data_IF_813936214458
#
_entry.id   IF_813936214458
#
_cell.length_a   1.000
_cell.length_b   1.000
_cell.length_c   1.000
_cell.angle_alpha   90.00
_cell.angle_beta   90.00
_cell.angle_gamma   90.00
#
_symmetry.space_group_name_H-M   'P 1'
#
loop_
_entity.id
_entity.type
_entity.pdbx_description
1 polymer ?
#
# COMPACT_ATOMS: atom_id res chain seq x y z
N UNK A 1 7.82 34.85 -19.81
CA UNK A 1 7.12 33.41 -19.61
C UNK A 1 8.23 32.42 -18.90
N UNK A 2 8.56 32.61 -17.31
CA UNK A 2 9.26 31.72 -16.30
C UNK A 2 8.74 30.50 -15.99
N UNK A 3 9.17 29.64 -16.86
CA UNK A 3 9.35 27.99 -16.23
C UNK A 3 9.88 27.90 -15.14
N UNK A 4 8.25 27.98 -14.47
CA UNK A 4 8.18 27.20 -13.22
C UNK A 4 8.43 25.94 -12.86
N UNK A 5 9.14 26.02 -12.18
CA UNK A 5 10.49 24.73 -11.84
C UNK A 5 9.38 23.66 -11.38
N UNK A 6 8.95 23.03 -12.42
CA UNK A 6 8.44 21.30 -11.92
C UNK A 6 8.90 20.89 -10.87
N UNK A 7 8.74 20.19 -9.71
CA UNK A 7 8.41 19.46 -8.87
C UNK A 7 9.14 17.85 -9.43
N UNK A 8 9.92 17.90 -10.26
CA UNK A 8 10.29 16.38 -10.52
C UNK A 8 11.14 15.75 -9.79
N UNK A 9 11.11 13.99 -9.82
CA UNK A 9 11.66 12.89 -8.95
C UNK A 9 13.12 13.36 -9.26
N UNK A 10 13.50 14.13 -10.52
CA UNK A 10 15.16 14.31 -10.28
C UNK A 10 15.54 15.39 -9.35
N UNK A 11 14.52 16.19 -9.04
CA UNK A 11 14.98 17.57 -8.42
C UNK A 11 15.03 17.26 -6.98
N UNK A 12 14.16 16.05 -6.43
CA UNK A 12 14.35 15.52 -4.74
C UNK A 12 15.40 14.98 -4.78
N UNK A 13 16.11 14.31 -5.93
CA UNK A 13 17.33 13.45 -5.86
C UNK A 13 18.37 14.69 -5.68
N UNK A 14 18.26 15.74 -6.40
CA UNK A 14 19.19 16.25 -6.10
C UNK A 14 19.70 17.48 -4.86
N UNK A 15 18.51 17.54 -4.40
CA UNK A 15 17.92 18.00 -3.00
C UNK A 15 18.24 17.58 -1.35
N UNK A 16 17.98 15.72 -2.20
CA UNK A 16 18.19 15.26 -1.07
C UNK A 16 19.86 14.72 -0.51
N UNK A 17 21.02 14.63 -1.63
CA UNK A 17 22.30 14.59 -1.93
C UNK A 17 22.58 15.46 -1.34
N UNK A 18 22.20 17.11 -1.11
CA UNK A 18 22.84 18.07 -0.19
C UNK A 18 22.32 18.33 1.25
N UNK A 19 21.31 17.46 1.36
CA UNK A 19 20.77 17.52 2.89
C UNK A 19 21.29 16.17 3.65
N UNK A 20 22.17 15.16 3.16
CA UNK A 20 22.88 14.19 3.67
C UNK A 20 24.42 14.54 4.01
N UNK A 21 24.82 15.54 3.14
CA UNK A 21 26.33 15.84 3.84
C UNK A 21 26.60 17.10 5.04
N UNK A 22 25.12 17.22 5.62
CA UNK A 22 25.74 18.10 6.84
C UNK A 22 24.66 17.70 8.04
N UNK A 23 25.21 16.07 8.64
CA UNK A 23 25.01 15.94 9.89
C UNK A 23 25.36 14.26 10.65
N UNK A 24 26.55 14.33 10.50
CA UNK A 24 27.80 13.31 11.13
C UNK A 24 28.84 14.20 11.98
N UNK A 25 28.73 14.73 13.04
CA UNK A 25 29.96 14.69 14.40
C UNK A 25 29.01 14.62 15.46
N UNK A 26 30.15 13.60 16.52
CA UNK A 26 29.89 13.69 17.99
C UNK A 26 28.92 12.91 18.42
N UNK A 27 29.21 12.04 18.81
CA UNK A 27 30.03 11.69 19.84
C UNK A 27 29.77 10.14 20.66
N UNK A 28 30.75 9.50 21.38
CA UNK A 28 30.59 8.20 21.51
C UNK A 28 30.08 7.92 22.94
N UNK A 29 29.69 6.64 23.20
CA UNK A 29 28.93 6.21 24.01
C UNK A 29 29.33 4.86 24.60
N UNK A 30 30.15 4.69 25.59
CA UNK A 30 30.86 3.02 25.33
C UNK A 30 29.57 1.83 25.73
N UNK A 31 29.60 0.40 24.87
CA UNK A 31 29.14 -0.69 25.42
C UNK A 31 29.70 -1.04 26.46
N UNK A 32 28.71 -1.50 27.67
CA UNK A 32 29.32 -2.50 28.40
C UNK A 32 28.50 -3.80 28.45
N UNK A 33 29.29 -4.93 28.15
CA UNK A 33 29.13 -6.25 27.69
C UNK A 33 28.92 -6.67 29.56
N UNK A 34 28.26 -6.67 29.79
CA UNK A 34 27.92 -8.24 30.72
C UNK A 34 27.04 -9.61 30.82
N UNK A 35 28.53 -10.25 30.69
CA UNK A 35 28.20 -11.80 30.77
C UNK A 35 27.63 -12.41 32.01
N UNK A 36 27.09 -12.87 32.48
CA UNK A 36 26.58 -13.57 33.32
C UNK A 36 26.36 -15.32 32.87
N UNK A 37 26.97 -16.63 33.27
CA UNK A 37 26.85 -17.34 33.55
C UNK A 37 26.48 -17.83 34.72
N UNK A 38 25.59 -19.04 34.43
CA UNK A 38 24.82 -19.62 35.85
C UNK A 38 24.60 -20.73 35.79
N UNK A 39 25.07 -22.08 35.55
CA UNK A 39 24.32 -23.43 35.61
C UNK A 39 23.44 -24.00 36.90
N UNK A 40 22.19 -24.65 36.44
CA UNK A 40 21.36 -24.64 37.99
C UNK A 40 20.54 -25.97 37.44
N UNK A 41 20.66 -27.02 37.73
CA UNK A 41 20.00 -28.16 37.32
C UNK A 41 18.70 -28.56 37.51
N UNK A 42 17.88 -29.43 36.94
CA UNK A 42 16.93 -30.20 36.53
C UNK A 42 16.08 -30.50 37.73
N UNK A 43 14.63 -30.58 38.10
CA UNK A 43 14.02 -31.68 38.44
C UNK A 43 12.32 -31.17 37.59
N UNK A 44 12.01 -33.35 37.05
CA UNK A 44 11.15 -32.94 36.12
C UNK A 44 9.61 -32.73 37.03
N UNK A 45 9.11 -32.00 36.58
CA UNK A 45 7.71 -32.14 37.26
C UNK A 45 6.32 -31.50 35.62
N UNK A 46 5.68 -33.37 35.80
CA UNK A 46 4.81 -33.52 34.82
C UNK A 46 3.60 -32.75 35.35
N UNK A 47 3.31 -31.66 34.53
CA UNK A 47 2.19 -30.58 34.87
C UNK A 47 1.13 -30.22 33.54
N UNK A 48 0.42 -31.36 33.58
CA UNK A 48 -0.32 -30.67 32.04
C UNK A 48 -1.48 -29.48 32.79
N UNK A 49 -1.00 -28.35 32.47
CA UNK A 49 -1.88 -27.36 32.74
C UNK A 49 -1.89 -26.57 31.34
N UNK A 50 -2.90 -26.27 31.00
CA UNK A 50 -3.11 -25.41 29.83
C UNK A 50 -2.35 -23.74 30.17
N UNK A 51 -0.98 -24.15 29.71
CA UNK A 51 -0.31 -22.86 30.20
C UNK A 51 -1.17 -21.32 29.25
N UNK A 52 -1.12 -20.48 29.84
CA UNK A 52 -1.75 -19.04 28.76
C UNK A 52 -0.81 -19.00 27.70
N UNK A 53 -0.99 -18.66 26.73
CA UNK A 53 -0.41 -18.18 24.95
C UNK A 53 0.70 -17.16 25.51
N UNK A 54 2.00 -17.28 25.73
CA UNK A 54 3.17 -16.05 25.68
C UNK A 54 2.37 -15.09 24.27
N UNK A 55 2.62 -14.02 25.03
CA UNK A 55 2.01 -12.77 23.84
C UNK A 55 3.01 -12.92 23.19
N UNK A 56 2.88 -12.41 21.59
CA UNK A 56 3.88 -12.15 20.68
C UNK A 56 4.73 -10.80 20.76
N UNK A 57 3.28 -9.71 21.30
CA UNK A 57 3.66 -8.14 21.86
C UNK A 57 2.64 -8.32 22.77
N UNK A 58 3.33 -7.15 23.64
CA UNK A 58 2.86 -6.75 25.15
C UNK A 58 1.25 -6.15 24.39
N UNK A 59 0.25 -6.40 25.08
CA UNK A 59 -0.92 -5.42 24.90
C UNK A 59 -0.48 -3.92 24.62
N UNK A 60 -1.05 -3.04 23.56
CA UNK A 60 -0.78 -2.08 23.81
C UNK A 60 0.48 -1.49 23.38
N UNK A 61 1.51 -2.37 22.90
CA UNK A 61 2.80 -2.15 22.59
C UNK A 61 2.56 -2.05 20.72
N UNK A 62 1.37 -2.77 20.28
CA UNK A 62 1.24 -2.32 19.13
C UNK A 62 -0.50 -1.71 18.81
N UNK A 63 -0.39 -0.98 17.59
CA UNK A 63 -1.41 -0.22 16.89
C UNK A 63 -2.38 -1.07 16.64
N UNK A 64 -4.06 -1.13 17.09
CA UNK A 64 -4.54 -1.49 16.20
C UNK A 64 -5.68 -0.27 16.13
N UNK A 65 -6.75 0.24 14.88
CA UNK A 65 -7.75 0.92 15.04
C UNK A 65 -8.97 0.75 15.60
N UNK A 66 -9.15 1.92 16.34
CA UNK A 66 -10.79 1.79 17.10
C UNK A 66 -11.57 1.78 15.92
N UNK A 67 -12.07 0.50 15.80
CA UNK A 67 -13.41 1.04 14.31
C UNK A 67 -14.42 0.98 14.92
N UNK A 68 -14.49 1.75 15.37
CA UNK A 68 -15.87 2.58 15.63
C UNK A 68 -17.31 2.94 14.10
N UNK A 69 -18.71 2.74 14.45
CA UNK A 69 -19.01 2.70 13.12
C UNK A 69 -19.17 4.35 12.33
N UNK A 70 -18.99 4.97 13.16
CA UNK A 70 -19.31 6.74 12.54
C UNK A 70 -17.85 7.57 13.56
N UNK A 71 -17.38 8.30 12.32
CA UNK A 71 -16.29 9.01 13.21
C UNK A 71 -16.64 9.77 14.21
N UNK A 72 -16.28 10.64 15.21
CA UNK A 72 -16.77 11.05 16.10
C UNK A 72 -17.09 12.74 15.74
N UNK A 73 -18.07 13.47 15.82
CA UNK A 73 -18.72 14.81 14.96
C UNK A 73 -17.31 15.51 16.12
N UNK A 74 -17.27 17.04 15.21
CA UNK A 74 -15.89 18.08 15.45
C UNK A 74 -15.85 18.66 14.59
N UNK A 75 -14.49 19.48 14.00
CA UNK A 75 -14.25 20.32 13.57
C UNK A 75 -14.92 20.31 11.81
N UNK A 76 -15.56 20.90 10.81
CA UNK A 76 -15.74 20.50 9.47
C UNK A 76 -14.56 20.57 9.05
N UNK A 77 -14.26 19.10 8.28
CA UNK A 77 -13.32 18.87 7.00
C UNK A 77 -13.32 19.07 5.46
N UNK A 78 -12.69 19.50 4.42
CA UNK A 78 -12.96 19.69 3.15
C UNK A 78 -11.85 18.72 2.54
N UNK A 79 -12.58 18.28 2.27
CA UNK A 79 -11.64 17.11 1.36
C UNK A 79 -11.42 17.39 -0.24
N UNK A 80 -10.27 17.21 -0.97
CA UNK A 80 -10.09 17.31 -2.31
C UNK A 80 -9.66 15.86 -2.80
N UNK A 81 -10.42 15.38 -4.28
CA UNK A 81 -10.37 14.52 -4.84
C UNK A 81 -9.32 14.49 -5.55
N UNK A 82 -8.35 13.68 -6.02
CA UNK A 82 -7.31 13.50 -6.61
C UNK A 82 -7.17 12.44 -7.24
N UNK A 83 -7.82 12.06 -8.47
CA UNK A 83 -7.62 11.39 -9.44
C UNK A 83 -9.40 10.80 -9.06
N UNK A 84 -10.20 10.94 -10.24
CA UNK A 84 -12.06 10.99 -9.89
C UNK A 84 -12.41 10.13 -10.56
N UNK A 85 -11.36 8.59 -11.06
CA UNK A 85 -11.80 7.18 -11.55
C UNK A 85 -12.71 6.80 -10.60
N UNK A 86 -12.53 5.19 -10.81
CA UNK A 86 -13.83 4.82 -10.32
C UNK A 86 -13.24 4.48 -8.46
N UNK A 87 -11.62 4.05 -8.42
CA UNK A 87 -11.44 4.46 -6.93
C UNK A 87 -11.46 5.23 -6.27
N UNK A 88 -10.99 6.34 -7.12
CA UNK A 88 -11.06 7.88 -6.00
C UNK A 88 -12.97 8.65 -6.31
N UNK A 89 -13.61 7.95 -6.97
CA UNK A 89 -15.05 7.91 -6.48
C UNK A 89 -15.47 7.34 -5.69
N UNK A 90 -15.23 6.32 -5.17
CA UNK A 90 -15.72 5.22 -3.89
C UNK A 90 -15.08 5.83 -3.11
N UNK A 91 -13.84 6.06 -2.92
CA UNK A 91 -12.97 6.91 -1.59
C UNK A 91 -14.16 8.06 -1.48
N UNK A 92 -14.20 9.25 -2.31
CA UNK A 92 -15.38 10.18 -2.23
C UNK A 92 -16.20 9.89 -1.07
N UNK A 93 -17.65 8.43 -1.72
CA UNK A 93 -18.63 8.30 -0.96
C UNK A 93 -18.10 8.07 0.41
N UNK A 94 -16.70 7.23 0.29
CA UNK A 94 -16.17 6.13 1.63
C UNK A 94 -16.18 7.59 2.38
N UNK A 95 -15.94 8.52 2.26
CA UNK A 95 -15.47 10.01 3.19
C UNK A 95 -16.31 10.80 4.01
N UNK A 96 -17.38 11.04 2.82
CA UNK A 96 -18.64 11.27 3.14
C UNK A 96 -19.62 10.14 4.01
N UNK A 97 -19.46 9.42 3.88
CA UNK A 97 -20.25 8.39 4.83
C UNK A 97 -19.71 7.90 6.34
N UNK A 98 -18.18 8.41 6.14
CA UNK A 98 -17.52 8.28 7.24
C UNK A 98 -17.79 9.04 8.92
N UNK A 99 -18.66 10.33 8.31
CA UNK A 99 -18.43 11.20 9.30
C UNK A 99 -19.38 12.44 9.22
N UNK A 100 -20.08 13.13 9.78
CA UNK A 100 -21.00 13.97 9.55
C UNK A 100 -19.97 15.49 9.72
N UNK A 101 -19.86 16.54 9.25
CA UNK A 101 -19.43 17.41 8.72
C UNK A 101 -17.90 17.83 8.14
N UNK A 102 -18.41 16.72 7.41
CA UNK A 102 -17.14 16.49 5.60
C UNK A 102 -17.94 16.76 4.59
N UNK A 103 -16.90 17.10 3.58
CA UNK A 103 -17.68 17.09 2.21
C UNK A 103 -16.41 17.25 1.23
N UNK A 104 -16.82 17.64 0.35
CA UNK A 104 -15.77 17.38 -0.82
C UNK A 104 -16.19 18.76 -1.78
N UNK A 105 -15.11 19.54 -1.58
CA UNK A 105 -15.08 21.07 -2.50
C UNK A 105 -14.31 21.14 -3.65
N UNK A 106 -13.12 19.98 -4.21
CA UNK A 106 -12.36 20.29 -4.98
C UNK A 106 -12.12 18.92 -5.89
N UNK A 107 -12.16 18.96 -7.38
CA UNK A 107 -11.92 17.79 -7.93
C UNK A 107 -10.69 18.06 -8.91
N UNK A 108 -9.81 16.87 -9.00
CA UNK A 108 -8.52 17.21 -10.00
C UNK A 108 -8.56 15.80 -10.81
N UNK A 109 -8.04 15.66 -11.77
CA UNK A 109 -8.21 14.44 -12.71
C UNK A 109 -7.57 14.91 -14.06
N UNK A 110 -6.60 13.87 -14.97
CA UNK A 110 -5.98 14.13 -15.85
C UNK A 110 -6.96 14.58 -17.10
N UNK A 111 -8.26 13.95 -16.94
CA UNK A 111 -9.08 13.95 -17.90
C UNK A 111 -10.72 13.96 -17.00
N UNK A 112 -10.97 15.51 -18.40
CA UNK A 112 -12.44 16.22 -17.96
C UNK A 112 -13.35 15.22 -17.76
N UNK A 113 -13.54 13.82 -18.38
CA UNK A 113 -14.73 13.30 -18.31
C UNK A 113 -14.86 12.28 -17.15
N UNK A 114 -13.45 12.08 -15.82
CA UNK A 114 -13.65 11.80 -15.04
C UNK A 114 -14.13 12.79 -13.80
N UNK A 115 -13.83 13.78 -14.08
CA UNK A 115 -14.62 15.09 -13.40
C UNK A 115 -15.83 15.15 -12.97
N UNK A 116 -16.03 15.21 -14.49
CA UNK A 116 -17.76 15.81 -14.58
C UNK A 116 -18.55 14.52 -13.61
N UNK A 117 -18.31 12.92 -14.37
CA UNK A 117 -18.92 11.55 -13.81
C UNK A 117 -19.13 12.09 -12.45
N UNK A 118 -17.88 12.16 -11.78
CA UNK A 118 -17.82 12.25 -9.94
C UNK A 118 -18.77 13.32 -9.54
N UNK A 119 -18.69 14.87 -10.33
CA UNK A 119 -19.21 15.73 -10.10
C UNK A 119 -20.55 15.53 -9.82
N UNK A 120 -20.82 14.98 -11.39
CA UNK A 120 -22.31 14.59 -11.15
C UNK A 120 -23.13 13.12 -10.18
N UNK A 121 -22.42 12.58 -10.06
CA UNK A 121 -22.60 11.84 -8.62
C UNK A 121 -22.68 12.14 -7.28
N UNK A 122 -21.84 13.35 -6.97
CA UNK A 122 -21.87 14.10 -5.72
C UNK A 122 -22.77 14.66 -5.77
N UNK A 123 -23.20 15.64 -6.89
CA UNK A 123 -24.47 16.75 -7.11
C UNK A 123 -25.79 15.47 -6.94
N UNK A 124 -26.03 14.27 -7.51
CA UNK A 124 -27.29 13.61 -7.70
C UNK A 124 -27.27 13.04 -6.33
N UNK A 125 -26.25 12.06 -5.69
CA UNK A 125 -26.57 11.06 -4.81
C UNK A 125 -26.06 11.93 -3.19
N UNK A 126 -25.33 13.09 -2.89
CA UNK A 126 -24.70 13.89 -1.84
C UNK A 126 -25.51 15.20 -1.81
N UNK A 127 -26.15 15.34 -3.12
CA UNK A 127 -26.80 17.11 -3.08
C UNK A 127 -25.32 18.26 -2.53
N UNK A 128 -24.23 17.56 -3.24
CA UNK A 128 -22.60 18.32 -3.30
C UNK A 128 -22.37 19.39 -4.54
N UNK A 129 -22.48 20.12 -4.78
CA UNK A 129 -22.66 20.83 -6.10
C UNK A 129 -20.93 21.49 -6.55
N UNK A 130 -20.00 20.89 -6.83
CA UNK A 130 -19.40 21.11 -7.12
C UNK A 130 -18.50 22.35 -8.33
N UNK A 131 -18.23 23.52 -8.00
CA UNK A 131 -18.36 24.61 -8.87
C UNK A 131 -17.25 24.53 -10.01
N UNK A 132 -17.85 24.79 -11.18
CA UNK A 132 -16.70 24.70 -12.09
C UNK A 132 -14.86 24.93 -11.96
N UNK A 133 -14.94 26.21 -11.71
CA UNK A 133 -14.04 26.78 -10.75
C UNK A 133 -12.85 25.88 -9.77
N UNK A 134 -13.60 25.11 -9.66
CA UNK A 134 -13.02 23.75 -8.57
C UNK A 134 -13.04 22.68 -8.89
N UNK A 135 -12.94 22.70 -10.49
CA UNK A 135 -12.59 21.14 -11.06
C UNK A 135 -11.79 21.98 -12.17
N UNK A 136 -10.44 20.96 -11.86
CA UNK A 136 -8.96 21.16 -12.29
C UNK A 136 -8.48 20.34 -13.17
N UNK A 137 -8.33 20.04 -14.36
CA UNK A 137 -7.83 19.60 -15.77
C UNK A 137 -6.27 19.49 -15.69
N UNK A 138 -5.61 18.02 -16.07
CA UNK A 138 -4.63 18.09 -16.31
C UNK A 138 -3.39 16.90 -15.66
N UNK A 139 -2.12 16.59 -15.71
CA UNK A 139 -1.30 16.35 -15.13
C UNK A 139 -1.33 17.29 -13.94
N UNK A 140 -1.16 18.55 -14.08
CA UNK A 140 -0.80 19.46 -12.70
C UNK A 140 -1.78 19.58 -11.81
N UNK A 141 -3.17 19.18 -12.09
CA UNK A 141 -4.22 19.00 -11.56
C UNK A 141 -4.64 19.16 -9.80
N UNK A 142 -3.12 18.00 -8.84
CA UNK A 142 -3.21 18.21 -8.22
C UNK A 142 -3.00 19.20 -7.28
N UNK A 143 -1.78 19.75 -7.81
CA UNK A 143 -1.40 21.14 -7.33
C UNK A 143 -2.54 21.88 -7.15
N UNK A 144 -3.28 22.32 -8.16
CA UNK A 144 -4.84 23.00 -8.24
C UNK A 144 -5.79 22.46 -6.94
N UNK A 145 -5.93 21.46 -7.00
CA UNK A 145 -6.87 20.68 -5.67
C UNK A 145 -6.19 21.21 -4.50
N UNK A 146 -4.77 21.07 -4.10
CA UNK A 146 -3.89 21.12 -2.75
C UNK A 146 -4.08 22.39 -2.43
N UNK A 147 -3.98 23.46 -3.28
CA UNK A 147 -3.85 24.84 -3.48
C UNK A 147 -4.91 25.75 -3.31
N UNK A 148 -6.03 25.01 -3.03
CA UNK A 148 -7.87 24.96 -3.34
C UNK A 148 -8.35 25.51 -1.93
N UNK A 149 -7.48 25.27 -0.70
CA UNK A 149 -8.13 25.56 0.57
C UNK A 149 -8.48 24.35 1.08
N UNK A 150 -8.17 23.19 0.96
CA UNK A 150 -9.01 22.02 1.63
C UNK A 150 -8.03 21.42 2.66
N UNK A 151 -8.31 20.62 3.89
CA UNK A 151 -8.08 19.94 4.92
C UNK A 151 -7.30 19.27 4.79
N UNK A 152 -7.58 18.22 3.51
CA UNK A 152 -7.22 16.94 3.57
C UNK A 152 -7.42 16.84 1.38
N UNK A 153 -6.48 16.02 1.57
CA UNK A 153 -7.09 14.84 -0.10
C UNK A 153 -6.88 13.26 -0.28
N UNK A 154 -7.47 13.38 -0.96
CA UNK A 154 -8.03 11.90 -1.17
C UNK A 154 -7.27 11.65 -2.69
N UNK A 155 -5.58 10.86 -2.57
CA UNK A 155 -5.14 10.57 -3.38
C UNK A 155 -5.30 9.03 -4.41
N UNK A 156 -6.05 9.10 -5.36
CA UNK A 156 -6.76 7.95 -5.85
C UNK A 156 -6.23 7.74 -7.70
N UNK A 157 -4.92 8.62 -8.01
CA UNK A 157 -4.19 8.44 -8.82
C UNK A 157 -3.53 7.08 -9.40
N UNK A 158 -2.90 6.91 -11.00
CA UNK A 158 -2.59 6.02 -10.94
C UNK A 158 -1.07 6.24 -9.44
N UNK A 159 -0.51 4.56 -9.48
CA UNK A 159 0.13 4.34 -8.17
C UNK A 159 1.81 5.44 -8.56
N UNK A 160 2.48 5.02 -9.55
CA UNK A 160 3.52 5.85 -9.75
C UNK A 160 3.47 7.38 -9.57
N UNK A 161 2.35 8.43 -9.72
CA UNK A 161 2.38 9.71 -9.76
C UNK A 161 2.14 10.28 -7.81
N UNK A 162 1.77 8.87 -7.31
CA UNK A 162 0.96 9.19 -5.83
C UNK A 162 2.53 10.10 -4.54
N UNK A 163 3.60 9.35 -4.67
CA UNK A 163 4.88 9.94 -4.41
C UNK A 163 4.63 11.37 -4.34
N UNK A 164 4.63 12.01 -5.62
CA UNK A 164 4.59 13.22 -5.85
C UNK A 164 3.45 14.30 -5.62
N UNK A 165 2.08 13.86 -5.54
CA UNK A 165 1.41 14.15 -4.80
C UNK A 165 1.35 14.74 -3.32
N UNK A 166 1.90 13.20 -2.76
CA UNK A 166 1.77 12.98 -1.59
C UNK A 166 2.98 14.30 -1.20
N UNK A 167 4.33 14.32 -1.77
CA UNK A 167 5.01 15.18 -1.36
C UNK A 167 4.44 16.60 -1.25
N UNK A 168 3.63 17.10 -2.20
CA UNK A 168 3.32 18.15 -2.62
C UNK A 168 2.36 18.82 -1.28
N UNK A 169 1.44 17.64 -1.40
CA UNK A 169 0.35 17.60 0.38
C UNK A 169 0.79 18.04 1.02
N UNK A 170 1.76 17.28 1.65
CA UNK A 170 2.92 17.79 2.83
C UNK A 170 4.00 18.54 3.03
N UNK A 171 4.03 19.16 1.67
CA UNK A 171 4.95 20.52 1.73
C UNK A 171 3.72 21.94 2.01
N UNK A 172 2.24 21.77 1.68
CA UNK A 172 1.50 22.60 1.93
C UNK A 172 0.80 22.66 3.35
N UNK A 173 0.80 21.12 4.11
CA UNK A 173 0.63 20.75 5.52
C UNK A 173 -1.18 20.41 4.80
N UNK A 174 -1.50 19.82 4.23
CA UNK A 174 -2.58 18.80 3.83
C UNK A 174 -2.50 17.63 4.61
N UNK A 175 -3.67 17.42 5.31
CA UNK A 175 -3.57 15.35 5.85
C UNK A 175 -3.75 14.69 3.81
N UNK A 176 -3.21 13.26 4.29
CA UNK A 176 -3.53 12.88 3.15
C UNK A 176 -3.59 11.46 3.19
N UNK A 177 -4.98 10.54 2.31
CA UNK A 177 -5.23 9.70 2.41
C UNK A 177 -4.62 9.41 1.02
N UNK A 178 -3.25 8.26 1.23
CA UNK A 178 -3.14 7.47 -0.39
C UNK A 178 -3.29 6.26 -0.55
N UNK A 179 -4.44 6.15 -1.69
CA UNK A 179 -4.49 4.80 -2.13
C UNK A 179 -2.89 3.79 -2.51
N UNK A 180 -3.58 2.69 -2.45
CA UNK A 180 -2.39 1.61 -2.57
C UNK A 180 -2.79 1.47 -3.98
N UNK A 181 -1.17 0.82 -4.40
CA UNK A 181 0.09 0.97 -3.75
C UNK A 181 0.72 2.37 -3.79
N UNK A 182 1.76 2.42 -3.15
CA UNK A 182 1.53 4.15 -2.89
C UNK A 182 3.15 4.28 -3.43
N UNK A 183 3.66 3.65 -4.42
CA UNK A 183 4.08 3.62 -5.15
C UNK A 183 4.89 2.73 -6.06
N UNK A 184 5.74 2.67 -7.31
CA UNK A 184 5.88 1.15 -7.92
C UNK A 184 6.92 0.86 -8.61
N UNK A 185 8.18 1.69 -7.93
CA UNK A 185 9.70 1.72 -7.89
C UNK A 185 10.90 2.20 -7.13
N UNK A 186 12.04 1.77 -7.04
CA UNK A 186 12.86 2.62 -6.06
C UNK A 186 12.72 3.73 -5.58
N UNK A 187 12.76 4.84 -6.33
CA UNK A 187 12.64 6.19 -6.16
C UNK A 187 11.45 6.33 -5.72
N UNK A 188 10.04 6.07 -6.12
CA UNK A 188 9.17 6.38 -5.33
C UNK A 188 8.72 5.92 -4.00
N UNK A 189 9.45 4.51 -3.76
CA UNK A 189 10.17 4.30 -2.03
C UNK A 189 10.68 5.40 -1.20
N UNK A 190 11.77 6.17 -1.85
CA UNK A 190 12.57 6.88 -0.94
C UNK A 190 11.94 8.17 -0.71
N UNK A 191 11.22 8.66 -2.01
CA UNK A 191 9.76 9.68 -2.04
C UNK A 191 8.95 9.50 -1.12
N UNK A 192 8.59 8.39 -1.02
CA UNK A 192 7.00 8.09 0.21
C UNK A 192 7.77 8.08 1.45
N UNK A 193 8.82 7.80 2.22
CA UNK A 193 9.49 7.39 3.31
C UNK A 193 10.24 9.14 3.67
N UNK A 194 10.75 9.41 2.64
CA UNK A 194 11.13 10.98 3.11
C UNK A 194 9.91 11.77 3.42
N UNK A 195 8.97 11.97 2.48
CA UNK A 195 8.05 12.37 2.73
C UNK A 195 7.10 12.29 4.14
N UNK A 196 7.21 10.79 4.70
CA UNK A 196 6.51 10.72 5.83
C UNK A 196 6.99 11.07 6.60
N UNK A 197 8.19 10.94 6.95
CA UNK A 197 9.18 12.04 7.93
C UNK A 197 8.50 13.39 7.99
N UNK A 198 8.88 13.80 7.30
CA UNK A 198 8.36 15.51 6.98
C UNK A 198 6.37 15.58 7.33
N UNK A 199 5.47 14.41 6.97
CA UNK A 199 4.42 14.68 7.21
C UNK A 199 4.41 14.35 9.28
N UNK A 200 5.26 13.54 9.26
CA UNK A 200 5.09 13.44 10.98
C UNK A 200 5.38 14.54 11.62
N UNK A 201 6.80 14.88 11.04
CA UNK A 201 7.13 16.47 11.52
C UNK A 201 6.28 17.74 11.89
N UNK A 202 5.62 17.71 10.74
CA UNK A 202 4.18 18.50 10.71
C UNK A 202 3.20 18.13 11.76
N UNK A 203 2.30 16.90 11.86
CA UNK A 203 1.62 16.65 12.95
C UNK A 203 0.56 15.99 12.18
N UNK A 204 1.22 15.74 10.48
CA UNK A 204 -0.38 15.38 9.54
C UNK A 204 -0.49 14.01 9.66
N UNK A 205 -1.59 13.70 9.89
CA UNK A 205 -2.22 12.57 9.33
C UNK A 205 -2.59 11.67 8.22
N UNK A 206 -1.94 11.17 7.68
CA UNK A 206 -1.78 9.98 6.48
C UNK A 206 -2.23 8.26 7.19
N UNK A 207 -3.15 8.12 6.38
CA UNK A 207 -3.30 6.67 5.87
C UNK A 207 -3.46 6.14 4.72
N UNK A 208 -3.46 5.22 4.54
CA UNK A 208 -3.44 4.69 2.84
C UNK A 208 -4.25 3.66 2.88
N UNK A 209 -4.82 3.21 1.27
CA UNK A 209 -5.50 2.47 1.03
C UNK A 209 -5.48 0.82 1.27
N UNK A 210 -5.01 0.68 2.61
CA UNK A 210 -4.66 -1.00 2.88
C UNK A 210 -5.95 -1.51 3.34
N UNK A 211 -6.88 -1.22 3.07
CA UNK A 211 -8.36 -1.58 3.51
C UNK A 211 -8.51 -2.87 4.62
N UNK A 212 -7.82 -3.97 4.67
CA UNK A 212 -7.03 -4.95 5.53
C UNK A 212 -6.73 -4.43 7.21
N UNK A 213 -6.61 -3.51 7.17
CA UNK A 213 -6.29 -3.04 8.59
C UNK A 213 -7.48 -2.02 8.96
N UNK A 214 -8.44 -1.82 8.85
CA UNK A 214 -9.89 -1.81 8.97
C UNK A 214 -10.65 -2.45 8.87
N UNK A 215 -10.49 -3.91 8.16
CA UNK A 215 -11.66 -5.05 8.23
C UNK A 215 -11.62 -5.45 9.66
N UNK A 216 -12.69 -5.31 10.27
CA UNK A 216 -12.82 -6.11 11.97
C UNK A 216 -12.23 -7.78 11.59
N UNK A 217 -12.61 -8.54 10.60
CA UNK A 217 -11.67 -10.07 11.19
C UNK A 217 -10.56 -9.80 11.04
N UNK A 218 -9.87 -8.81 10.07
CA UNK A 218 -8.30 -8.90 10.04
C UNK A 218 -7.95 -8.98 11.59
N UNK A 219 -8.54 -7.64 12.08
CA UNK A 219 -7.72 -6.77 13.12
C UNK A 219 -8.21 -7.65 14.28
N UNK A 220 -9.30 -8.37 14.66
CA UNK A 220 -9.73 -9.51 14.99
C UNK A 220 -8.68 -10.48 15.18
N UNK A 221 -8.56 -11.15 14.21
CA UNK A 221 -7.59 -12.20 13.73
C UNK A 221 -6.06 -11.71 14.42
N UNK A 222 -5.73 -10.42 13.34
CA UNK A 222 -3.95 -9.90 14.10
C UNK A 222 -3.75 -9.94 15.88
N UNK A 223 -5.20 -9.40 16.34
CA UNK A 223 -5.25 -9.60 18.10
C UNK A 223 -4.74 -10.86 18.79
N UNK A 224 -5.84 -12.03 18.09
CA UNK A 224 -5.77 -12.89 18.31
C UNK A 224 -3.94 -13.89 18.15
N UNK A 225 -3.44 -13.57 17.28
CA UNK A 225 -2.21 -13.74 16.79
C UNK A 225 -1.05 -12.80 17.59
N UNK A 226 -0.97 -11.97 17.97
CA UNK A 226 -0.20 -10.95 18.98
C UNK A 226 -0.25 -11.36 20.33
N UNK A 227 -1.51 -11.83 20.69
CA UNK A 227 -2.11 -12.69 21.84
C UNK A 227 -1.47 -13.95 22.09
N UNK A 228 -0.84 -14.59 21.02
CA UNK A 228 -0.24 -15.54 21.22
C UNK A 228 -0.63 -16.95 20.84
N UNK A 229 -2.09 -17.04 20.07
CA UNK A 229 -2.99 -18.16 19.50
C UNK A 229 -1.76 -18.98 18.98
N UNK A 230 -1.08 -18.75 18.04
CA UNK A 230 -0.30 -19.77 17.43
C UNK A 230 1.21 -19.74 17.90
N UNK A 231 1.71 -19.06 18.61
CA UNK A 231 2.60 -19.33 18.97
C UNK A 231 3.60 -18.50 18.20
N UNK A 232 4.83 -18.65 18.08
CA UNK A 232 5.77 -17.71 17.45
C UNK A 232 5.50 -18.24 15.54
N UNK A 233 5.78 -16.77 14.94
CA UNK A 233 5.43 -17.28 13.61
C UNK A 233 6.47 -17.82 12.77
N UNK A 234 6.39 -18.96 11.80
CA UNK A 234 7.50 -19.68 11.43
C UNK A 234 7.43 -19.50 10.32
N UNK A 235 6.89 -18.69 9.12
CA UNK A 235 6.38 -18.39 7.77
C UNK A 235 4.82 -18.32 7.80
N UNK A 236 4.89 -18.32 6.31
CA UNK A 236 3.97 -18.50 5.43
C UNK A 236 3.29 -18.47 4.25
N UNK A 237 2.23 -18.29 3.41
CA UNK A 237 2.39 -18.33 1.91
C UNK A 237 0.68 -17.36 1.80
N UNK A 238 1.24 -16.34 0.67
CA UNK A 238 -0.01 -15.30 0.47
C UNK A 238 -0.27 -15.53 -0.78
N UNK A 239 -1.24 -15.54 -1.12
CA UNK A 239 -1.95 -15.85 -3.00
C UNK A 239 -2.76 -14.31 -3.30
N UNK A 240 -2.33 -14.02 -4.65
CA UNK A 240 -3.21 -13.25 -5.19
C UNK A 240 -3.94 -13.96 -6.43
N UNK A 241 -4.59 -15.20 -6.73
CA UNK A 241 -4.70 -15.68 -7.88
C UNK A 241 -6.21 -15.75 -8.48
N UNK A 242 -6.32 -14.65 -9.48
CA UNK A 242 -7.38 -14.02 -9.65
C UNK A 242 -7.67 -14.18 -11.42
N UNK A 243 -8.93 -13.72 -11.76
CA UNK A 243 -8.77 -13.43 -13.45
C UNK A 243 -8.38 -12.01 -13.70
N UNK A 244 -7.90 -11.73 -14.69
CA UNK A 244 -7.45 -10.50 -15.47
C UNK A 244 -8.46 -9.59 -14.93
N UNK A 245 -7.71 -8.15 -14.67
CA UNK A 245 -8.72 -6.98 -14.80
C UNK A 245 -9.13 -6.52 -16.12
N UNK A 246 -9.14 -5.53 -16.25
CA UNK A 246 -10.11 -4.63 -16.95
C UNK A 246 -8.78 -4.29 -17.93
N UNK A 247 -9.53 -4.01 -19.17
CA UNK A 247 -8.31 -3.36 -20.09
C UNK A 247 -9.07 -2.39 -20.81
N UNK A 248 -8.26 -1.41 -21.57
CA UNK A 248 -9.06 -0.19 -22.59
C UNK A 248 -8.12 -0.44 -24.02
N UNK A 249 -9.26 -0.72 -25.07
CA UNK A 249 -8.62 -0.67 -26.35
C UNK A 249 -7.89 0.77 -26.58
N UNK A 250 -7.16 1.15 -26.95
CA UNK A 250 -6.70 2.37 -27.67
C UNK A 250 -7.81 2.84 -29.00
N UNK A 251 -8.36 4.21 -28.25
CA UNK A 251 -9.68 5.11 -29.10
C UNK A 251 -8.65 5.91 -30.42
N UNK A 252 -9.47 6.32 -30.78
CA UNK A 252 -8.95 7.33 -32.22
C UNK A 252 -8.95 8.63 -31.70
N UNK A 253 -7.74 9.24 -31.91
CA UNK A 253 -7.73 10.38 -31.43
C UNK A 253 -7.07 10.51 -30.14
N UNK A 254 -6.60 9.56 -29.23
CA UNK A 254 -5.94 9.05 -27.81
C UNK A 254 -4.72 8.83 -28.36
N UNK A 255 -3.26 9.99 -27.72
CA UNK A 255 -2.47 9.52 -27.74
C UNK A 255 -1.73 8.85 -27.51
N UNK A 256 -0.28 8.13 -27.21
CA UNK A 256 0.31 6.71 -26.71
C UNK A 256 -0.01 7.22 -25.18
N UNK A 257 0.51 8.48 -24.43
CA UNK A 257 0.35 8.42 -22.97
C UNK A 257 -1.17 8.85 -22.76
N UNK A 258 -2.49 9.52 -23.49
CA UNK A 258 -3.61 9.06 -22.82
C UNK A 258 -3.81 7.77 -23.08
N UNK A 259 -4.02 7.26 -23.92
CA UNK A 259 -3.88 5.49 -23.97
C UNK A 259 -3.51 4.87 -22.54
N UNK A 260 -1.95 5.02 -22.49
CA UNK A 260 -1.29 4.40 -21.29
C UNK A 260 -2.42 4.69 -19.92
N UNK A 261 -2.48 6.27 -20.09
CA UNK A 261 -2.99 6.45 -18.53
C UNK A 261 -4.37 6.17 -18.13
N UNK A 262 -5.31 5.89 -19.53
CA UNK A 262 -6.33 5.79 -19.28
C UNK A 262 -6.82 3.85 -18.89
N UNK A 263 -5.16 2.89 -19.90
CA UNK A 263 -5.28 1.89 -19.16
C UNK A 263 -4.26 1.23 -18.23
N UNK A 264 -4.20 2.52 -17.41
CA UNK A 264 -3.06 2.36 -16.32
C UNK A 264 -2.70 1.49 -15.66
N UNK A 265 -4.01 0.14 -15.62
CA UNK A 265 -3.35 -1.18 -14.49
C UNK A 265 -2.34 -2.31 -15.34
N UNK A 266 -1.96 -2.12 -16.66
CA UNK A 266 -1.80 -3.07 -17.67
C UNK A 266 -0.22 -2.21 -17.86
N UNK A 267 -0.20 -1.47 -17.75
CA UNK A 267 1.48 -0.32 -18.04
C UNK A 267 2.05 -0.31 -16.70
N UNK A 268 3.05 -1.50 -16.76
CA UNK A 268 4.39 -1.38 -15.32
C UNK A 268 5.01 -0.07 -14.65
N UNK A 269 5.00 1.22 -15.68
CA UNK A 269 5.01 2.56 -15.27
C UNK A 269 4.26 3.12 -14.41
N UNK A 270 3.21 2.77 -14.62
CA UNK A 270 1.68 3.37 -14.02
C UNK A 270 1.38 2.74 -12.82
N UNK A 271 1.71 1.34 -13.16
CA UNK A 271 0.55 0.56 -11.66
C UNK A 271 1.49 -0.05 -11.03
N UNK A 272 3.16 -0.25 -11.86
CA UNK A 272 3.98 -1.67 -11.06
C UNK A 272 4.24 -3.14 -11.35
N UNK A 273 3.11 -3.78 -12.23
CA UNK A 273 2.60 -4.51 -12.45
C UNK A 273 1.62 -5.21 -11.44
N UNK A 274 0.66 -5.86 -11.44
CA UNK A 274 -0.30 -6.85 -10.66
C UNK A 274 0.49 -7.02 -9.65
N UNK A 275 1.74 -7.85 -9.12
CA UNK A 275 2.32 -7.90 -7.82
C UNK A 275 2.54 -7.30 -6.74
N UNK A 276 2.62 -5.85 -7.72
CA UNK A 276 2.71 -4.84 -6.86
C UNK A 276 1.24 -3.48 -6.79
N UNK A 277 0.58 -3.85 -7.72
CA UNK A 277 -0.92 -2.84 -7.60
C UNK A 277 -1.77 -4.21 -6.81
N UNK A 278 -1.93 -5.47 -6.97
CA UNK A 278 -3.07 -5.84 -6.35
C UNK A 278 -2.34 -7.05 -4.71
N UNK A 279 -1.91 -7.33 -5.49
CA UNK A 279 -0.95 -8.67 -4.54
C UNK A 279 -0.06 -7.92 -3.32
N UNK A 280 0.18 -6.95 -3.56
CA UNK A 280 0.64 -6.07 -2.48
C UNK A 280 -0.44 -6.26 -1.02
N UNK A 281 -1.52 -5.64 -1.01
CA UNK A 281 -2.39 -6.53 0.09
C UNK A 281 -2.45 -7.60 0.88
N UNK A 282 -1.95 -8.58 0.41
CA UNK A 282 -1.57 -10.00 1.45
C UNK A 282 -0.10 -9.92 1.86
N UNK A 283 0.88 -9.50 0.49
CA UNK A 283 2.18 -9.13 1.01
C UNK A 283 2.30 -8.32 2.24
N UNK A 284 1.35 -6.85 2.11
CA UNK A 284 0.77 -6.45 3.48
C UNK A 284 0.20 -7.20 4.60
N UNK A 285 -0.61 -7.95 4.80
CA UNK A 285 -1.07 -8.73 5.14
C UNK A 285 -0.24 -9.13 6.69
N UNK A 286 0.99 -10.04 5.49
CA UNK A 286 1.79 -11.00 6.78
C UNK A 286 2.76 -10.20 7.31
N UNK A 287 3.66 -8.73 6.16
CA UNK A 287 4.55 -7.99 6.98
C UNK A 287 4.14 -6.99 8.28
N UNK A 288 2.95 -7.31 8.23
CA UNK A 288 2.05 -6.36 9.69
C UNK A 288 1.50 -7.29 10.45
N UNK A 289 1.10 -8.56 10.01
CA UNK A 289 1.14 -9.92 11.13
C UNK A 289 2.37 -10.20 11.93
N UNK A 290 3.54 -10.11 11.34
CA UNK A 290 4.54 -10.70 11.55
C UNK A 290 5.30 -9.72 11.81
N UNK A 291 5.05 -7.95 11.60
CA UNK A 291 6.23 -7.14 11.94
C UNK A 291 7.32 -7.24 11.46
N UNK A 292 7.68 -8.08 10.54
CA UNK A 292 9.06 -7.94 9.44
C UNK A 292 8.92 -7.60 8.23
N UNK A 293 10.47 -7.25 7.82
CA UNK A 293 10.54 -6.65 6.27
C UNK A 293 11.22 -8.34 5.92
N UNK A 294 10.92 -8.59 4.55
CA UNK A 294 11.96 -9.31 4.11
C UNK A 294 13.62 -8.82 3.63
N UNK A 295 14.65 -9.21 3.73
CA UNK A 295 16.03 -9.12 3.70
C UNK A 295 16.41 -9.28 2.05
N UNK A 296 15.73 -10.41 1.06
CA UNK A 296 15.83 -10.96 0.34
C UNK A 296 14.84 -11.39 -0.67
N UNK A 297 14.81 -11.14 -2.00
CA UNK A 297 13.71 -11.61 -3.09
C UNK A 297 14.37 -12.62 -3.36
N UNK A 298 13.54 -14.09 -3.80
CA UNK A 298 13.79 -15.23 -5.69
C UNK A 298 12.58 -15.10 -5.97
N UNK A 299 12.38 -14.59 -7.41
CA UNK A 299 11.21 -15.13 -8.12
C UNK A 299 11.28 -14.99 -9.46
N UNK A 300 10.11 -15.48 -9.99
CA UNK A 300 10.24 -16.05 -11.62
C UNK A 300 8.33 -15.47 -11.81
N UNK A 301 8.33 -15.05 -13.05
CA UNK A 301 7.48 -15.32 -13.51
C UNK A 301 7.12 -15.17 -14.68
N UNK A 302 5.84 -15.16 -15.80
CA UNK A 302 5.98 -14.86 -17.27
C UNK A 302 4.84 -13.85 -17.84
N UNK A 303 5.09 -13.91 -18.80
CA UNK A 303 3.70 -13.13 -19.56
C UNK A 303 2.96 -14.13 -20.70
N UNK A 304 1.90 -14.65 -20.61
CA UNK A 304 1.34 -15.26 -21.35
C UNK A 304 -0.24 -15.51 -22.33
N UNK A 305 -0.68 -14.50 -20.90
CA UNK A 305 -2.04 -14.33 -21.60
C UNK A 305 -2.64 -12.80 -22.23
N UNK A 306 -1.68 -11.57 -21.12
CA UNK A 306 -2.00 -10.61 -21.63
C UNK A 306 -1.95 -9.70 -23.00
N UNK A 307 -3.20 -9.17 -23.43
CA UNK A 307 -3.33 -8.40 -24.66
C UNK A 307 -2.93 -7.47 -24.85
N UNK A 308 -2.51 -6.49 -23.72
CA UNK A 308 -2.06 -5.45 -23.61
C UNK A 308 -1.25 -5.17 -22.40
N UNK A 309 -0.07 -3.64 -22.88
CA UNK A 309 0.61 -3.50 -21.75
C UNK A 309 1.67 -4.16 -21.31
N UNK A 310 2.93 -4.10 -20.88
CA UNK A 310 4.00 -4.59 -20.38
C UNK A 310 4.18 -5.48 -19.69
N UNK A 311 3.49 -6.03 -18.76
CA UNK A 311 3.61 -6.76 -17.67
C UNK A 311 3.61 -8.33 -17.75
N UNK A 312 3.82 -9.03 -16.42
CA UNK A 312 3.27 -10.47 -16.35
C UNK A 312 1.81 -11.07 -15.98
N UNK A 313 1.71 -12.26 -16.57
CA UNK A 313 0.71 -13.05 -15.83
C UNK A 313 0.51 -13.16 -14.64
N UNK A 314 1.75 -14.06 -14.00
CA UNK A 314 1.89 -14.53 -12.55
C UNK A 314 3.44 -13.93 -12.77
N UNK A 315 3.33 -14.55 -10.91
CA UNK A 315 4.58 -14.26 -9.94
C UNK A 315 4.62 -15.63 -8.91
N UNK A 316 5.61 -16.16 -8.80
CA UNK A 316 6.04 -16.50 -7.80
C UNK A 316 7.16 -16.27 -7.06
N UNK A 317 7.33 -15.84 -5.85
CA UNK A 317 8.32 -15.28 -5.34
C UNK A 317 8.60 -15.68 -3.54
N UNK A 318 9.72 -16.24 -3.36
CA UNK A 318 10.26 -16.73 -2.15
C UNK A 318 10.85 -15.50 -1.49
N UNK A 319 10.73 -15.10 -0.44
CA UNK A 319 11.12 -13.77 0.26
C UNK A 319 11.66 -14.25 1.64
N UNK A 320 12.88 -13.96 2.21
CA UNK A 320 13.06 -14.50 3.59
C UNK A 320 13.32 -13.11 4.26
N UNK A 321 12.82 -13.59 5.32
CA UNK A 321 12.30 -11.80 5.97
C UNK A 321 13.84 -12.09 7.12
N UNK A 322 13.50 -10.74 7.57
CA UNK A 322 14.93 -10.88 8.49
C UNK A 322 15.47 -11.44 9.85
N UNK A 323 14.39 -12.32 10.73
CA UNK A 323 14.56 -13.19 10.64
C UNK A 323 15.37 -14.61 10.20
N UNK A 324 15.10 -14.61 9.19
CA UNK A 324 15.24 -15.71 8.56
C UNK A 324 14.22 -16.93 8.21
N UNK A 325 12.84 -16.47 8.35
CA UNK A 325 11.62 -17.13 8.30
C UNK A 325 11.49 -17.02 6.82
N UNK A 326 10.10 -17.53 6.16
CA UNK A 326 10.56 -17.24 5.02
C UNK A 326 8.52 -17.48 4.68
N UNK A 327 8.16 -16.23 3.66
CA UNK A 327 7.20 -16.16 3.16
C UNK A 327 6.77 -16.13 1.16
N UNK A 328 6.22 -17.20 1.27
CA UNK A 328 5.81 -18.01 -0.18
C UNK A 328 4.60 -16.71 -0.49
N UNK A 329 5.40 -16.25 -1.59
CA UNK A 329 4.12 -15.29 -2.63
C UNK A 329 3.60 -15.62 -4.06
N UNK A 330 2.69 -16.04 -4.28
CA UNK A 330 1.83 -16.33 -5.19
C UNK A 330 1.17 -15.29 -6.24
N UNK A 331 1.10 -14.75 -6.99
CA UNK A 331 0.01 -14.37 -8.15
C UNK A 331 -0.08 -14.15 -9.24
N UNK A 332 -1.47 -14.73 -9.70
CA UNK A 332 -1.81 -14.75 -11.13
C UNK A 332 -3.00 -13.71 -11.27
N UNK A 333 -3.17 -13.23 -12.37
CA UNK A 333 -4.24 -12.98 -13.58
C UNK A 333 -4.71 -13.37 -14.41
N UNK A 334 -5.24 -14.94 -14.79
CA UNK A 334 -5.70 -15.70 -16.31
C UNK A 334 -6.99 -15.70 -15.17
N UNK A 335 -7.96 -15.86 -16.48
CA UNK A 335 -8.93 -16.28 -16.99
C UNK A 335 -9.23 -17.92 -16.59
N UNK A 336 -10.30 -18.24 -16.33
CA UNK A 336 -10.51 -19.36 -16.26
C UNK A 336 -9.76 -20.63 -15.16
N UNK A 337 -8.74 -19.63 -14.61
CA UNK A 337 -8.13 -20.76 -13.54
C UNK A 337 -8.86 -20.54 -12.21
N UNK A 338 -8.47 -21.66 -11.36
CA UNK A 338 -8.81 -21.85 -9.93
C UNK A 338 -8.31 -20.04 -9.06
N UNK A 339 -9.26 -19.56 -8.57
CA UNK A 339 -9.31 -18.32 -7.68
C UNK A 339 -8.95 -18.65 -6.52
N UNK A 340 -7.95 -17.79 -5.86
CA UNK A 340 -7.20 -17.47 -4.35
C UNK A 340 -7.00 -16.26 -4.19
N UNK A 341 -7.73 -16.13 -3.28
CA UNK A 341 -7.63 -14.52 -2.73
C UNK A 341 -6.81 -14.40 -1.30
N UNK A 342 -6.12 -15.09 -0.44
CA UNK A 342 -5.70 -15.56 1.00
C UNK A 342 -4.30 -15.34 1.35
N UNK A 343 -4.62 -15.35 2.63
CA UNK A 343 -3.26 -15.65 3.78
C UNK A 343 -3.27 -16.66 4.67
N UNK A 344 -2.04 -17.10 4.87
CA UNK A 344 -1.76 -18.37 5.66
C UNK A 344 -0.65 -18.40 5.98
N UNK A 345 -0.90 -17.98 7.46
CA UNK A 345 0.36 -17.88 8.36
C UNK A 345 0.57 -19.01 9.23
N UNK A 346 1.52 -19.42 9.70
CA UNK A 346 2.32 -20.62 10.44
C UNK A 346 3.12 -19.98 11.66
N UNK A 347 2.81 -20.89 12.70
CA UNK A 347 4.01 -20.60 13.85
C UNK A 347 3.54 -21.86 14.78
N UNK A 348 4.49 -21.70 15.79
CA UNK A 348 4.71 -22.90 16.46
C UNK A 348 3.77 -23.62 17.74
N UNK A 349 2.66 -23.25 17.44
CA UNK A 349 1.63 -23.94 17.83
C UNK A 349 0.15 -24.22 17.65
N UNK A 350 0.28 -23.29 16.55
CA UNK A 350 -0.79 -23.52 15.13
C UNK A 350 -0.74 -22.91 13.51
N UNK A 351 -1.92 -22.27 13.23
CA UNK A 351 -2.09 -21.50 12.05
C UNK A 351 -3.16 -20.77 11.59
N UNK A 352 -2.98 -19.68 10.89
CA UNK A 352 -4.43 -18.57 10.37
C UNK A 352 -4.23 -19.08 9.33
N UNK A 353 -5.35 -18.87 8.66
CA UNK A 353 -6.19 -18.87 7.24
C UNK A 353 -6.63 -17.97 7.25
N UNK A 354 -6.96 -17.15 6.43
CA UNK A 354 -7.86 -15.57 6.03
C UNK A 354 -9.26 -15.96 5.28
N UNK A 355 -9.20 -17.40 4.62
CA UNK A 355 -9.84 -17.46 3.53
C UNK A 355 -11.46 -18.22 3.90
N UNK A 356 -11.22 -18.60 5.89
CA UNK A 356 -11.55 -19.29 6.56
C UNK A 356 -12.22 -18.19 8.17
N UNK A 357 -10.93 -17.45 7.94
CA UNK A 357 -10.90 -16.48 8.96
C UNK A 357 -10.82 -17.41 10.39
N UNK A 358 -10.34 -18.42 10.39
CA UNK A 358 -9.93 -19.48 11.55
C UNK A 358 -8.40 -19.23 11.94
N UNK A 359 -8.19 -19.58 13.42
CA UNK A 359 -7.13 -20.50 13.87
C UNK A 359 -7.46 -21.70 14.44
N UNK A 360 -6.24 -22.31 14.11
CA UNK A 360 -6.29 -24.12 14.63
C UNK A 360 -4.89 -24.13 14.92
N UNK A 361 -4.95 -25.13 16.24
CA UNK A 361 -3.91 -25.75 16.75
C UNK A 361 -3.24 -26.71 15.74
N UNK A 362 -1.89 -27.29 16.02
CA UNK A 362 -0.84 -28.23 15.45
C UNK A 362 -1.82 -29.38 15.22
N UNK A 363 -2.86 -30.40 15.72
CA UNK A 363 -3.97 -31.16 15.84
C UNK A 363 -5.23 -30.76 14.70
N UNK A 364 -4.99 -29.54 13.97
CA UNK A 364 -6.05 -28.94 12.72
C UNK A 364 -7.20 -28.80 14.00
N UNK A 365 -7.76 -28.59 15.16
CA UNK A 365 -8.43 -28.34 15.86
C UNK A 365 -8.65 -26.88 15.38
N UNK A 366 -10.47 -26.58 15.40
CA UNK A 366 -10.27 -25.01 15.29
C UNK A 366 -10.19 -24.38 16.78
N UNK A 367 -9.47 -23.30 16.90
CA UNK A 367 -9.29 -22.80 18.78
C UNK A 367 -9.91 -21.28 18.22
N UNK A 368 -9.98 -20.59 17.58
CA UNK A 368 -10.60 -19.52 16.88
C UNK A 368 -11.66 -19.42 15.82
N UNK A 369 -12.53 -18.76 15.58
CA UNK A 369 -12.99 -18.59 14.35
C UNK A 369 -13.70 -17.08 14.71
N UNK A 370 -13.10 -16.42 13.70
CA UNK A 370 -14.21 -15.12 13.56
C UNK A 370 -15.46 -14.65 13.25
N UNK A 371 -16.72 -14.57 13.75
CA UNK A 371 -17.79 -14.34 13.72
C UNK A 371 -18.88 -13.47 12.82
N UNK A 372 -18.81 -13.53 11.61
CA UNK A 372 -18.98 -12.44 11.00
C UNK A 372 -20.52 -12.20 10.92
N UNK A 373 -21.45 -13.48 11.26
CA UNK A 373 -22.92 -12.89 11.85
C UNK A 373 -23.26 -11.90 12.80
N UNK A 374 -22.12 -12.40 13.74
CA UNK A 374 -22.12 -11.33 15.22
C UNK A 374 -21.57 -9.75 14.60
N UNK A 375 -20.91 -9.47 13.61
CA UNK A 375 -20.34 -8.33 13.41
C UNK A 375 -21.64 -7.68 12.79
N UNK A 376 -21.70 -8.18 11.63
CA UNK A 376 -23.42 -7.41 11.19
C UNK A 376 -24.62 -7.42 11.61
N UNK A 377 -24.55 -7.63 13.41
CA UNK A 377 -25.27 -7.69 14.21
C UNK A 377 -25.29 -6.15 15.15
N UNK A 378 -23.82 -6.41 15.63
CA UNK A 378 -23.06 -5.47 16.44
C UNK A 378 -22.84 -4.36 15.83
N UNK A 379 -22.68 -4.30 14.49
CA UNK A 379 -21.85 -2.78 13.60
C UNK A 379 -22.87 -2.60 13.11
N UNK A 380 -23.00 -1.21 12.57
CA UNK A 380 -24.01 -0.78 11.42
C UNK A 380 -22.88 -0.36 10.17
N UNK A 381 -21.78 -0.08 10.76
CA UNK A 381 -20.23 0.20 9.61
C UNK A 381 -19.58 -1.28 9.59
N UNK A 382 -19.41 -1.90 8.43
CA UNK A 382 -18.98 -3.25 8.43
C UNK A 382 -18.12 -3.09 6.96
N UNK A 383 -18.22 -2.12 5.79
CA UNK A 383 -17.38 -1.65 4.98
C UNK A 383 -15.92 -1.31 5.26
N UNK A 384 -14.82 -1.70 5.32
CA UNK A 384 -13.55 -1.46 5.69
C UNK A 384 -13.28 -0.26 4.93
N UNK A 385 -13.47 -0.04 3.34
CA UNK A 385 -12.72 1.03 2.81
C UNK A 385 -13.82 2.88 3.18
N UNK A 386 -14.75 2.65 4.17
CA UNK A 386 -15.28 3.33 4.71
C UNK A 386 -14.83 3.73 6.20
N UNK A 387 -14.46 2.40 6.86
CA UNK A 387 -13.59 2.43 8.39
C UNK A 387 -12.81 3.06 8.28
N UNK A 388 -11.61 2.83 7.16
CA UNK A 388 -10.46 3.35 6.94
C UNK A 388 -10.81 5.35 6.98
N UNK A 389 -11.70 5.38 6.34
CA UNK A 389 -11.56 7.04 6.55
C UNK A 389 -12.45 7.61 8.23
N UNK A 390 -13.12 6.68 9.07
CA UNK A 390 -13.48 7.16 10.22
C UNK A 390 -12.50 7.26 11.05
N UNK A 391 -11.59 6.17 10.32
CA UNK A 391 -10.18 6.19 11.08
C UNK A 391 -9.41 7.55 11.56
N UNK A 392 -9.47 7.40 10.14
CA UNK A 392 -8.67 8.98 10.00
C UNK A 392 -9.04 10.31 10.48
N UNK A 393 -10.58 10.69 10.28
CA UNK A 393 -11.40 11.64 10.39
C UNK A 393 -10.82 11.31 12.43
N UNK A 394 -10.91 10.68 12.69
CA UNK A 394 -10.97 10.39 14.33
C UNK A 394 -9.52 11.13 14.46
N UNK A 395 -8.46 10.58 14.33
CA UNK A 395 -6.96 10.74 14.37
C UNK A 395 -6.93 12.30 13.91
N UNK A 396 -7.97 13.25 12.81
CA UNK A 396 -7.45 14.28 12.64
C UNK A 396 -8.09 15.27 13.42
N UNK A 397 -9.48 15.15 13.83
CA UNK A 397 -10.24 15.90 14.90
C UNK A 397 -9.82 16.17 16.40
N UNK A 398 -9.00 14.36 17.09
CA UNK A 398 -8.15 14.40 18.10
C UNK A 398 -6.93 14.64 18.17
N UNK A 399 -6.68 15.61 17.03
CA UNK A 399 -5.14 15.84 16.37
C UNK A 399 -4.06 14.67 17.36
N UNK A 400 -4.21 13.75 17.15
CA UNK A 400 -3.78 12.52 17.26
C UNK A 400 -2.83 12.00 15.71
N UNK A 401 -1.80 12.49 15.92
CA UNK A 401 -0.74 11.59 14.34
C UNK A 401 -0.63 10.36 13.96
N UNK A 402 -1.30 9.99 13.09
CA UNK A 402 -1.12 8.85 12.50
C UNK A 402 -0.47 8.74 10.97
N UNK A 403 0.47 7.50 11.08
CA UNK A 403 1.70 7.50 9.88
C UNK A 403 1.05 6.41 9.45
N UNK A 404 0.29 5.69 8.36
CA UNK A 404 0.18 4.09 7.27
C UNK A 404 1.31 4.40 6.48
N UNK A 405 1.75 5.27 6.17
CA UNK A 405 2.59 5.40 4.81
C UNK A 405 4.18 4.95 4.99
N UNK A 406 4.67 4.72 6.41
CA UNK A 406 5.95 3.99 6.35
C UNK A 406 5.84 2.69 6.55
N UNK A 407 4.84 2.19 7.25
CA UNK A 407 4.39 1.05 7.38
C UNK A 407 4.06 -0.11 5.74
N UNK A 408 3.32 1.12 4.79
CA UNK A 408 3.05 0.89 3.61
C UNK A 408 3.68 0.46 3.04
N UNK A 409 4.68 1.05 2.91
CA UNK A 409 6.39 1.69 2.23
C UNK A 409 7.01 0.22 2.38
N UNK A 410 6.82 -0.74 3.34
CA UNK A 410 7.38 -1.60 3.69
C UNK A 410 6.53 -3.31 3.02
N UNK A 411 5.71 -3.27 2.83
CA UNK A 411 5.37 -4.18 1.74
C UNK A 411 4.92 -3.42 0.13
N UNK A 412 4.83 -2.24 0.07
CA UNK A 412 4.75 -2.22 -1.16
C UNK A 412 6.89 -2.61 -1.62
N UNK A 413 7.91 -2.27 -1.20
CA UNK A 413 8.80 -2.29 -1.36
C UNK A 413 9.37 -3.54 -1.54
N UNK A 414 8.57 -4.48 -0.40
CA UNK A 414 8.69 -6.05 -0.91
C UNK A 414 8.18 -6.89 -2.15
N UNK A 415 6.94 -6.16 -2.49
CA UNK A 415 6.39 -6.57 -3.66
C UNK A 415 7.09 -5.75 -5.11
N UNK A 416 7.98 -5.02 -5.12
CA UNK A 416 8.80 -4.11 -5.81
C UNK A 416 10.23 -4.94 -5.85
N UNK A 417 10.51 -5.58 -4.99
CA UNK A 417 11.33 -6.40 -4.91
C UNK A 417 11.18 -8.26 -5.46
N UNK A 418 10.22 -8.44 -5.18
CA UNK A 418 9.97 -9.80 -5.62
C UNK A 418 9.50 -9.72 -7.54
N UNK A 419 9.04 -8.70 -7.81
CA UNK A 419 9.07 -7.93 -9.68
C UNK A 419 10.39 -7.93 -9.56
N UNK A 420 11.15 -6.89 -9.43
CA UNK A 420 12.47 -7.15 -9.90
C UNK A 420 13.59 -8.24 -10.11
N UNK A 421 13.44 -9.22 -8.78
CA UNK A 421 13.68 -10.41 -9.32
C UNK A 421 12.94 -11.35 -10.08
N UNK A 422 11.86 -11.33 -10.14
CA UNK A 422 11.19 -12.14 -11.32
C UNK A 422 11.92 -11.70 -12.99
N UNK A 423 11.65 -10.39 -12.87
CA UNK A 423 12.16 -9.32 -13.78
C UNK A 423 13.34 -9.84 -14.48
N UNK A 424 14.64 -10.05 -13.71
CA UNK A 424 15.98 -9.92 -13.63
C UNK A 424 16.42 -11.28 -14.26
N UNK A 425 15.75 -11.79 -13.11
CA UNK A 425 16.37 -13.75 -12.58
C UNK A 425 17.22 -13.62 -11.62
N UNK A 426 17.43 -12.47 -11.37
CA UNK A 426 18.75 -12.55 -10.03
C UNK A 426 17.54 -12.04 -8.58
N UNK A 427 18.92 -12.47 -7.61
CA UNK A 427 18.06 -12.53 -6.13
C UNK A 427 18.22 -10.87 -5.99
N UNK A 428 17.08 -10.45 -5.21
CA UNK A 428 17.06 -9.05 -5.40
C UNK A 428 17.63 -8.84 -3.30
N UNK A 429 17.84 -7.53 -3.05
CA UNK A 429 18.02 -7.52 -1.35
C UNK A 429 17.49 -6.42 -1.40
N UNK A 430 16.61 -6.09 0.42
CA UNK A 430 16.27 -4.86 0.53
C UNK A 430 16.93 -3.61 0.55
N UNK A 431 18.77 -3.82 1.28
CA UNK A 431 19.76 -3.04 1.26
C UNK A 431 19.43 -2.35 -0.06
N UNK A 432 19.72 -2.87 -1.22
CA UNK A 432 20.03 -2.50 -2.56
C UNK A 432 19.43 -2.14 -3.04
N UNK A 433 17.53 -2.67 -3.19
CA UNK A 433 17.24 -2.05 -3.49
C UNK A 433 16.30 -0.55 -2.76
N UNK A 434 16.67 -0.21 -1.68
CA UNK A 434 16.13 0.53 -0.90
C UNK A 434 17.40 1.88 -1.07
N UNK A 435 18.12 1.56 -1.48
CA UNK A 435 19.20 2.42 -1.83
C UNK A 435 19.48 2.89 -3.25
N UNK A 436 18.69 2.13 -4.08
CA UNK A 436 18.77 1.87 -6.16
C UNK A 436 17.78 3.05 -6.42
N UNK A 437 18.74 3.82 -7.32
CA UNK A 437 18.02 4.37 -8.46
C UNK A 437 17.50 4.39 -9.60
N UNK A 438 17.75 2.61 -10.15
CA UNK A 438 17.22 2.05 -10.65
C UNK A 438 16.33 0.91 -10.18
N UNK A 439 15.26 0.00 -11.14
CA UNK A 439 14.43 1.09 -12.35
C UNK A 439 13.97 2.79 -11.71
N UNK A 440 13.87 3.41 -12.40
CA UNK A 440 13.24 5.09 -12.50
C UNK A 440 12.25 4.61 -13.82
N UNK A 441 11.00 4.15 -13.33
CA UNK A 441 9.63 3.96 -14.28
C UNK A 441 9.12 4.97 -14.92
N UNK A 442 9.21 6.28 -14.35
CA UNK A 442 8.85 7.35 -14.52
C UNK A 442 9.46 8.44 -15.94
N UNK A 443 8.13 7.95 -16.79
CA UNK A 443 9.06 8.61 -18.12
C UNK A 443 9.55 10.13 -17.93
N UNK A 444 10.73 10.44 -18.66
CA UNK A 444 11.10 11.64 -18.50
C UNK A 444 10.40 12.70 -18.86
N UNK A 445 9.53 12.60 -19.99
CA UNK A 445 8.89 13.68 -20.93
C UNK A 445 7.60 13.16 -21.04
N UNK A 446 6.19 13.36 -19.81
CA UNK A 446 4.81 12.74 -20.12
C UNK A 446 4.32 14.30 -20.58
N UNK A 447 3.52 14.11 -22.00
CA UNK A 447 2.60 14.74 -22.74
C UNK A 447 1.73 14.31 -23.06
N UNK A 448 0.32 14.46 -22.55
CA UNK A 448 -0.90 14.10 -23.27
C UNK A 448 -1.46 13.87 -24.69
N UNK A 449 -0.58 15.16 -25.33
CA UNK A 449 -0.57 15.24 -26.98
C UNK A 449 -0.23 14.45 -27.71
N UNK A 450 1.22 14.20 -27.74
CA UNK A 450 2.47 14.09 -27.83
C UNK A 450 3.00 12.43 -28.59
N UNK A 451 3.43 11.80 -29.02
CA UNK A 451 3.40 10.47 -28.96
C UNK A 451 5.24 9.93 -28.04
N UNK A 452 4.66 9.14 -27.19
CA UNK A 452 6.11 8.57 -27.09
C UNK A 452 6.79 7.62 -27.38
N UNK A 453 7.86 7.39 -27.41
CA UNK A 453 8.74 6.49 -27.67
C UNK A 453 8.64 5.22 -26.74
N UNK A 454 7.77 3.88 -27.55
CA UNK A 454 7.51 3.15 -26.89
C UNK A 454 8.13 1.85 -26.56
N UNK A 455 9.12 1.96 -27.51
CA UNK A 455 10.71 1.20 -27.22
C UNK A 455 10.95 0.63 -26.23
N UNK A 456 10.58 1.68 -25.17
CA UNK A 456 11.37 1.21 -23.83
C UNK A 456 9.84 0.48 -23.04
N UNK A 457 8.97 -0.04 -23.45
CA UNK A 457 7.43 -0.69 -23.06
C UNK A 457 7.46 -2.18 -23.01
N UNK A 458 8.63 -2.75 -22.96
CA UNK A 458 8.46 -4.37 -23.35
C UNK A 458 9.02 -5.17 -22.68
N UNK A 459 7.78 -6.38 -22.58
CA UNK A 459 7.43 -7.32 -21.84
C UNK A 459 9.25 -7.96 -21.19
N UNK A 460 9.67 -7.84 -19.85
CA UNK A 460 10.96 -7.90 -19.37
C UNK A 460 11.19 -9.70 -19.63
N UNK A 461 12.03 -9.92 -19.80
CA UNK A 461 12.57 -11.42 -20.11
C UNK A 461 13.86 -11.66 -19.13
N UNK A 462 13.69 -12.59 -18.09
CA UNK A 462 14.66 -12.57 -17.55
C UNK A 462 15.97 -13.73 -18.13
N UNK A 463 17.04 -13.89 -17.67
CA UNK A 463 18.43 -14.57 -18.48
C UNK A 463 18.83 -14.24 -19.44
N UNK A 464 19.71 -15.26 -20.42
CA UNK A 464 20.11 -14.76 -20.97
C UNK A 464 19.88 -15.70 -22.52
N UNK A 465 19.57 -15.61 -23.78
CA UNK A 465 19.50 -16.22 -24.92
C UNK A 465 20.22 -17.45 -24.50
N UNK A 466 19.66 -18.56 -25.07
CA UNK A 466 20.79 -20.12 -25.18
C UNK A 466 21.32 -19.95 -26.30
N UNK A 467 22.78 -19.63 -26.61
CA UNK A 467 23.52 -19.93 -27.67
C UNK A 467 22.90 -21.16 -28.53
N UNK A 468 22.32 -20.89 -30.05
CA UNK A 468 22.52 -22.06 -30.77
C UNK A 468 23.81 -22.94 -31.20
N UNK A 469 23.83 -23.29 -30.57
CA UNK A 469 25.06 -24.72 -30.82
C UNK A 469 24.90 -25.26 -32.41
#
# INVERSE_FOLDING_TARGET
>A
MKKENSISRRSFLKSSALAGAAGVVGTGGAATMLTSCGGGSSEGGNTSGGGANKPLKEPGSYYTPDLVDFATDGQELKAGIIGCGGRGSGAAFNWLNAANGVTVTALGDTFKDRIDDLAGKLKTEKNIDIPENMRFVGLDAYKQVIDSGVDVVIVATPPNFRPIHFQYATEKGVHSFLEKPICVDPIGYRMIVATARQAQAKNLCVITGTQRHHQRSYVESYKQIMNGAIGEITGGTVYWNQSMLWFRERQAGWSDCEWMIRDWVNWKWLSGDHIVEQHVHNIDVFTWFSGLKPIKAVGFGSRQRRVTGDQYDNFSVDFTMENGIHMHSMCRQTDGCTNNVSEFIQGTKGSWNSATMEIKDLADNVIWKYDSEAEKTNFKQTDPYTLEHVNWINHIRSKKMIDQASETAVSNMAAIMGRESAYTGAETSWETMTASTTPDYMPKDINLTDKMDMSGFTVPVPGKPLDKK
#
